data_IF_787125866127
#
_entry.id   IF_787125866127
#
_cell.length_a   1.000
_cell.length_b   1.000
_cell.length_c   1.000
_cell.angle_alpha   90.00
_cell.angle_beta   90.00
_cell.angle_gamma   90.00
#
_symmetry.space_group_name_H-M   'P 1'
#
loop_
_entity.id
_entity.type
_entity.pdbx_description
1 polymer ?
#
# COMPACT_ATOMS: atom_id res chain seq x y z
N UNK A 1 -21.14 -23.37 -49.84
CA UNK A 1 -21.07 -22.65 -49.82
C UNK A 1 -20.29 -22.45 -48.19
N UNK A 2 -18.61 -22.78 -48.25
CA UNK A 2 -18.20 -23.32 -47.44
C UNK A 2 -17.95 -22.10 -45.81
N UNK A 3 -18.54 -22.32 -44.92
CA UNK A 3 -17.89 -21.36 -43.92
C UNK A 3 -16.38 -21.47 -43.59
N UNK A 4 -15.66 -19.68 -43.85
CA UNK A 4 -14.41 -19.67 -43.92
C UNK A 4 -14.45 -18.81 -42.71
N UNK A 5 -14.82 -19.37 -41.55
CA UNK A 5 -14.45 -18.69 -40.02
C UNK A 5 -13.91 -19.27 -38.70
N UNK A 6 -12.55 -19.79 -39.16
CA UNK A 6 -12.00 -20.15 -37.54
C UNK A 6 -10.23 -20.06 -37.87
N UNK A 7 -9.92 -19.16 -38.85
CA UNK A 7 -8.60 -18.92 -38.38
C UNK A 7 -8.10 -17.94 -37.74
N UNK A 8 -9.22 -16.68 -37.88
CA UNK A 8 -9.12 -15.56 -37.32
C UNK A 8 -9.05 -15.92 -35.67
N UNK A 9 -9.88 -16.45 -35.04
CA UNK A 9 -10.24 -16.83 -33.73
C UNK A 9 -9.06 -17.85 -33.02
N UNK A 10 -8.79 -18.17 -33.83
CA UNK A 10 -7.36 -19.13 -33.05
C UNK A 10 -6.31 -18.26 -33.23
N UNK A 11 -5.82 -17.56 -34.21
CA UNK A 11 -4.61 -16.54 -33.89
C UNK A 11 -5.25 -15.84 -32.48
N UNK A 12 -6.46 -15.03 -32.18
CA UNK A 12 -6.63 -14.09 -31.24
C UNK A 12 -6.15 -15.18 -30.00
N UNK A 13 -6.88 -16.34 -30.04
CA UNK A 13 -6.74 -17.32 -28.43
C UNK A 13 -5.35 -17.29 -28.69
N UNK A 14 -4.29 -17.66 -28.90
CA UNK A 14 -2.85 -18.09 -29.17
C UNK A 14 -2.44 -16.67 -28.67
N UNK A 15 -2.55 -15.21 -29.15
CA UNK A 15 -1.88 -14.32 -28.50
C UNK A 15 -2.82 -14.10 -26.74
N UNK A 16 -3.48 -14.46 -26.66
CA UNK A 16 -4.10 -14.33 -25.43
C UNK A 16 -3.23 -15.11 -24.33
N UNK A 17 -3.20 -16.34 -24.68
CA UNK A 17 -2.39 -17.45 -24.01
C UNK A 17 -0.89 -16.91 -23.47
N UNK A 18 -0.17 -16.43 -25.01
CA UNK A 18 0.84 -15.99 -25.03
C UNK A 18 1.29 -14.48 -23.82
N UNK A 19 0.48 -13.54 -23.99
CA UNK A 19 0.18 -12.27 -23.18
C UNK A 19 0.10 -13.12 -21.44
N UNK A 20 -0.66 -14.13 -21.22
CA UNK A 20 -1.19 -14.48 -20.09
C UNK A 20 0.35 -15.30 -19.59
N UNK A 21 1.03 -15.94 -20.75
CA UNK A 21 2.51 -16.40 -19.75
C UNK A 21 3.35 -15.47 -19.98
N UNK A 22 3.89 -14.33 -20.70
CA UNK A 22 4.03 -13.14 -20.26
C UNK A 22 3.96 -12.29 -18.80
N UNK A 23 2.84 -12.52 -18.85
CA UNK A 23 2.34 -11.55 -17.34
C UNK A 23 2.71 -12.48 -15.99
N UNK A 24 2.42 -13.91 -16.30
CA UNK A 24 2.76 -14.80 -15.03
C UNK A 24 3.94 -14.57 -15.07
N UNK A 25 4.86 -14.73 -15.87
CA UNK A 25 6.24 -14.61 -15.21
C UNK A 25 6.69 -13.17 -14.72
N UNK A 26 5.95 -12.44 -14.04
CA UNK A 26 6.35 -11.10 -13.05
C UNK A 26 6.42 -11.55 -11.75
N UNK A 27 5.75 -12.95 -11.51
CA UNK A 27 6.05 -12.80 -10.56
C UNK A 27 7.05 -13.97 -9.76
N UNK A 28 8.25 -12.93 -8.73
CA UNK A 28 9.28 -13.69 -7.65
C UNK A 28 10.29 -13.94 -8.35
N UNK A 29 10.99 -12.64 -8.75
CA UNK A 29 12.42 -12.45 -7.94
C UNK A 29 12.49 -12.07 -6.38
N UNK A 30 12.26 -13.10 -5.95
CA UNK A 30 13.18 -12.65 -4.39
C UNK A 30 14.14 -12.25 -4.36
N UNK A 31 14.98 -11.43 -3.79
CA UNK A 31 16.12 -11.17 -3.39
C UNK A 31 16.66 -11.84 -2.72
N UNK A 32 17.33 -12.67 -2.65
CA UNK A 32 17.66 -13.58 -1.58
C UNK A 32 19.45 -12.95 -1.16
N UNK A 33 19.07 -11.61 -0.54
CA UNK A 33 20.49 -10.64 0.00
C UNK A 33 20.85 -11.80 1.00
N UNK A 34 22.18 -12.51 1.26
CA UNK A 34 22.87 -12.92 2.41
C UNK A 34 22.97 -12.52 3.71
N UNK A 35 22.96 -10.99 3.57
CA UNK A 35 22.70 -9.70 4.41
C UNK A 35 21.75 -9.22 4.84
N UNK A 36 20.82 -9.62 4.80
CA UNK A 36 19.66 -8.97 4.67
C UNK A 36 18.61 -8.48 5.91
N UNK A 37 20.12 -7.01 5.88
CA UNK A 37 18.72 -6.03 6.67
C UNK A 37 17.54 -6.21 6.16
N UNK A 38 16.60 -6.62 6.31
CA UNK A 38 15.44 -6.23 5.93
C UNK A 38 14.92 -5.55 7.09
N UNK A 39 14.67 -4.41 6.01
CA UNK A 39 14.98 -3.12 6.21
C UNK A 39 12.84 -3.04 6.09
N UNK A 40 12.16 -3.54 7.62
CA UNK A 40 11.07 -2.92 7.31
C UNK A 40 9.92 -2.20 7.47
N UNK A 41 9.49 -1.38 6.25
CA UNK A 41 9.37 -0.21 6.25
C UNK A 41 8.06 0.20 7.30
N UNK A 42 7.26 -0.68 7.65
CA UNK A 42 6.27 -0.47 8.82
C UNK A 42 6.61 -0.64 10.25
N UNK A 43 8.10 -0.89 10.62
CA UNK A 43 8.76 -0.98 12.10
C UNK A 43 8.14 -0.03 12.47
N UNK A 44 8.23 1.26 11.97
CA UNK A 44 8.01 2.24 12.70
C UNK A 44 6.56 2.40 13.77
N UNK A 45 5.69 1.74 13.13
CA UNK A 45 4.06 1.30 13.15
C UNK A 45 4.10 0.55 14.66
N UNK A 46 5.05 -0.58 14.68
CA UNK A 46 4.30 -2.16 15.09
C UNK A 46 4.68 -0.97 17.10
N UNK A 47 5.73 -0.16 17.17
CA UNK A 47 5.94 0.47 18.78
C UNK A 47 4.18 1.74 18.80
N UNK A 48 3.41 1.70 18.09
CA UNK A 48 2.09 2.69 18.26
C UNK A 48 1.26 1.32 18.16
N UNK A 49 1.34 -0.13 18.41
CA UNK A 49 0.43 -0.51 18.96
C UNK A 49 -0.47 -0.63 20.09
N UNK A 50 -1.37 -0.34 20.19
CA UNK A 50 -2.33 -0.14 21.69
C UNK A 50 -2.41 1.47 21.86
N UNK A 51 -1.73 2.07 21.26
CA UNK A 51 -2.34 3.79 21.63
C UNK A 51 -3.48 4.16 20.97
N UNK A 52 -3.85 5.19 21.71
CA UNK A 52 -5.23 5.74 21.78
C UNK A 52 -5.14 7.57 21.68
N UNK A 53 -6.29 7.82 21.35
CA UNK A 53 -6.43 9.30 21.33
C UNK A 53 -6.48 9.80 22.39
N UNK A 54 -5.72 11.32 22.66
CA UNK A 54 -5.18 12.10 23.58
C UNK A 54 -3.86 11.70 24.32
N UNK A 55 -2.97 10.63 23.93
CA UNK A 55 -2.09 9.84 24.08
C UNK A 55 -0.98 10.74 23.28
N UNK A 56 0.14 11.19 24.25
CA UNK A 56 1.37 11.79 23.29
C UNK A 56 2.35 10.22 23.24
N UNK A 57 2.98 9.99 22.48
CA UNK A 57 3.54 8.76 22.09
C UNK A 57 4.80 8.92 20.69
N UNK A 58 5.99 9.13 21.56
CA UNK A 58 6.94 9.43 20.46
C UNK A 58 6.60 8.19 19.24
N UNK A 59 6.70 8.93 18.15
CA UNK A 59 7.15 8.58 16.46
C UNK A 59 5.50 8.67 16.15
N UNK A 60 4.79 9.13 16.65
CA UNK A 60 3.24 9.69 15.96
C UNK A 60 3.79 10.67 15.16
N UNK A 61 4.61 11.17 15.13
CA UNK A 61 5.19 12.49 13.76
C UNK A 61 5.59 11.76 12.25
N UNK A 62 6.06 10.33 12.71
CA UNK A 62 6.19 9.60 11.45
C UNK A 62 4.83 8.85 11.02
N UNK A 63 3.95 8.73 11.69
CA UNK A 63 2.84 8.03 11.24
C UNK A 63 1.74 9.11 10.54
N UNK A 64 1.66 10.82 11.35
CA UNK A 64 1.18 11.62 10.90
C UNK A 64 1.92 11.99 9.30
N UNK A 65 3.68 12.32 9.20
CA UNK A 65 3.88 11.89 7.75
C UNK A 65 3.45 11.72 6.57
N UNK A 66 3.74 10.37 7.12
CA UNK A 66 2.64 8.56 6.11
C UNK A 66 1.57 9.28 6.19
N UNK A 67 0.61 9.50 6.86
CA UNK A 67 -0.75 9.64 6.19
C UNK A 67 -0.94 10.75 5.39
N UNK A 68 -0.19 11.62 5.74
CA UNK A 68 -0.44 12.78 4.86
C UNK A 68 0.34 12.48 3.51
N UNK A 69 0.93 12.25 3.08
CA UNK A 69 1.94 11.63 1.88
C UNK A 69 0.70 10.74 0.88
N UNK A 70 -0.29 9.75 1.83
CA UNK A 70 -1.22 9.48 0.90
C UNK A 70 -2.33 10.40 1.02
N UNK A 71 -2.86 11.28 1.44
CA UNK A 71 -3.70 11.86 1.49
C UNK A 71 -4.79 11.53 2.45
N UNK A 72 -4.69 10.89 3.18
CA UNK A 72 -5.54 10.51 4.14
C UNK A 72 -5.60 11.62 5.42
N UNK A 73 -4.46 12.75 5.71
CA UNK A 73 -4.34 13.60 6.64
C UNK A 73 -3.93 14.62 6.04
N UNK A 74 -4.66 15.80 6.31
CA UNK A 74 -4.07 17.16 6.30
C UNK A 74 -4.26 18.27 7.09
N UNK A 75 -2.85 18.49 7.49
CA UNK A 75 -2.62 19.54 8.86
C UNK A 75 -2.07 20.71 8.49
N UNK A 76 -2.86 21.77 7.30
CA UNK A 76 -2.49 22.63 6.93
C UNK A 76 -2.33 23.83 7.98
N UNK A 77 -0.96 23.56 8.11
CA UNK A 77 -0.43 24.53 9.42
C UNK A 77 -0.61 24.44 10.33
N UNK A 78 -1.10 23.31 11.06
CA UNK A 78 -1.26 22.74 12.39
C UNK A 78 0.12 22.33 13.04
N UNK A 79 -0.19 23.28 14.40
CA UNK A 79 0.82 22.29 15.55
C UNK A 79 1.26 21.38 15.50
N UNK A 80 0.06 20.44 15.42
CA UNK A 80 -0.22 19.02 15.49
C UNK A 80 0.09 18.05 13.93
N UNK A 81 0.78 18.64 13.24
CA UNK A 81 1.61 18.17 12.20
C UNK A 81 2.95 17.83 12.40
N UNK A 82 3.73 18.38 13.55
CA UNK A 82 4.78 17.61 13.89
C UNK A 82 5.02 17.96 15.43
N UNK A 83 3.90 17.38 16.05
CA UNK A 83 3.62 16.71 17.40
C UNK A 83 3.16 15.11 17.57
N UNK A 84 3.94 14.56 18.60
CA UNK A 84 3.71 13.20 18.95
C UNK A 84 2.23 13.04 19.26
N UNK A 85 1.38 13.96 19.45
CA UNK A 85 -0.11 14.46 20.24
C UNK A 85 -0.72 13.31 19.36
N UNK A 86 -1.87 11.82 19.17
CA UNK A 86 -2.57 11.81 18.73
C UNK A 86 -4.03 12.23 18.68
N UNK A 87 -4.19 12.95 17.92
CA UNK A 87 -5.45 14.18 17.83
C UNK A 87 -6.74 12.97 16.87
N UNK A 88 -8.07 13.97 17.28
CA UNK A 88 -9.15 13.39 16.58
C UNK A 88 -9.07 13.58 15.27
N UNK A 89 -7.71 13.89 14.23
CA UNK A 89 -7.42 14.08 12.95
C UNK A 89 -6.95 12.97 12.45
N UNK A 90 -5.71 12.20 13.25
CA UNK A 90 -5.38 10.99 12.92
C UNK A 90 -5.98 9.64 13.09
N UNK A 91 -6.91 9.96 14.61
CA UNK A 91 -8.12 8.77 14.67
C UNK A 91 -8.51 8.52 13.26
N UNK A 92 -9.16 9.93 12.66
CA UNK A 92 -10.37 9.99 11.64
C UNK A 92 -9.55 9.16 10.42
N UNK A 93 -8.00 10.01 10.00
CA UNK A 93 -7.38 9.16 9.25
C UNK A 93 -7.21 7.29 8.88
N UNK A 94 -6.71 6.86 10.13
CA UNK A 94 -6.41 5.79 10.68
C UNK A 94 -7.72 4.80 10.58
N UNK A 95 -8.94 5.20 10.88
CA UNK A 95 -10.40 4.94 10.49
C UNK A 95 -10.70 4.62 9.29
N UNK A 96 -10.04 6.08 8.71
CA UNK A 96 -10.44 5.78 6.79
C UNK A 96 -9.58 4.62 6.00
N UNK A 97 -8.48 4.96 6.44
CA UNK A 97 -7.21 4.02 5.78
C UNK A 97 -7.65 2.52 6.10
N UNK A 98 -7.72 2.21 7.60
CA UNK A 98 -8.72 0.64 7.45
C UNK A 98 -9.86 0.38 6.78
N UNK A 99 -10.89 0.86 7.09
CA UNK A 99 -12.04 0.87 6.16
C UNK A 99 -11.88 0.74 4.74
N UNK A 100 -10.47 1.34 3.87
CA UNK A 100 -10.49 1.18 2.52
C UNK A 100 -9.74 0.00 2.12
N UNK A 101 -9.02 -0.70 3.12
CA UNK A 101 -8.16 -1.83 3.03
C UNK A 101 -9.12 -2.91 3.59
N UNK A 102 -9.98 -2.90 3.79
CA UNK A 102 -10.70 -3.64 3.77
C UNK A 102 -11.70 -4.00 2.49
#
# INVERSE_FOLDING_TARGET
MPAMASKTASVCVVICLLIFVLLSQRTLAKPTDPHGHQHDSFKFIQHLEGCHKGQNVSGLQELKKYFTKFGYLNYDHSKHANDDEFDDLLESAIKSYQKSST
#
